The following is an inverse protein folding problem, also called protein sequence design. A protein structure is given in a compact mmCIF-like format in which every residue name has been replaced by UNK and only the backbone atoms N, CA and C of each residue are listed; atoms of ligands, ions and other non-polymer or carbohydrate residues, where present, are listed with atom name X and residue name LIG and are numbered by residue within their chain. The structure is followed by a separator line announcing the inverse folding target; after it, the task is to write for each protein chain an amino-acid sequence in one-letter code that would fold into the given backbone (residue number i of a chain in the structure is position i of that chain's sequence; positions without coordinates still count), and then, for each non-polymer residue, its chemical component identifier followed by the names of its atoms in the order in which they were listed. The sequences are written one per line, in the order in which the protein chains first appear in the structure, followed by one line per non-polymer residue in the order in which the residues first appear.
data_IF_060714070477
#
_entry.id   IF_060714070477
#
_cell.length_a   1.000
_cell.length_b   1.000
_cell.length_c   1.000
_cell.angle_alpha   90.00
_cell.angle_beta   90.00
_cell.angle_gamma   90.00
#
_symmetry.space_group_name_H-M   'P 1'
#
loop_
_entity.id
_entity.type
_entity.pdbx_description
1 polymer ?
#
# COMPACT_ATOMS: atom_id res chain seq x y z
N UNK A 1 -14.18 -4.97 -17.87
CA UNK A 1 -14.29 -6.08 -16.30
C UNK A 1 -13.37 -7.34 -16.03
N UNK A 2 -12.48 -6.78 -15.52
CA UNK A 2 -11.05 -8.30 -15.29
C UNK A 2 -12.23 -9.54 -15.03
N UNK A 3 -11.98 -10.70 -15.66
CA UNK A 3 -12.58 -11.88 -14.78
C UNK A 3 -11.80 -12.21 -13.20
N UNK A 4 -12.65 -12.69 -12.69
CA UNK A 4 -12.47 -13.15 -11.11
C UNK A 4 -11.16 -14.20 -11.68
N UNK A 5 -11.45 -14.77 -12.34
CA UNK A 5 -10.18 -16.56 -12.71
C UNK A 5 -9.14 -15.15 -12.55
N UNK A 6 -8.92 -14.36 -13.27
CA UNK A 6 -7.71 -13.87 -13.86
C UNK A 6 -7.16 -12.94 -12.84
N UNK A 7 -7.94 -12.30 -11.92
CA UNK A 7 -7.86 -11.13 -10.98
C UNK A 7 -7.47 -12.54 -9.45
N UNK A 8 -7.73 -13.70 -9.24
CA UNK A 8 -7.37 -14.42 -8.49
C UNK A 8 -5.88 -15.03 -8.69
N UNK A 9 -5.62 -15.32 -9.75
CA UNK A 9 -4.16 -16.04 -10.31
C UNK A 9 -3.28 -14.86 -9.79
N UNK A 10 -3.46 -13.28 -10.55
CA UNK A 10 -2.98 -12.07 -10.19
C UNK A 10 -2.55 -12.05 -9.06
N UNK A 11 -3.49 -12.01 -7.93
CA UNK A 11 -3.43 -11.98 -6.56
C UNK A 11 -2.52 -12.89 -5.92
N UNK A 12 -2.64 -14.46 -5.93
CA UNK A 12 -1.58 -15.34 -5.30
C UNK A 12 -0.37 -15.03 -6.12
N UNK A 13 -0.30 -14.71 -7.44
CA UNK A 13 1.07 -14.42 -7.73
C UNK A 13 2.08 -12.92 -7.55
N UNK A 14 1.08 -12.10 -7.10
CA UNK A 14 1.24 -11.00 -6.67
C UNK A 14 1.92 -9.66 -7.96
N UNK A 15 1.21 -10.18 -9.33
CA UNK A 15 1.57 -9.79 -10.63
C UNK A 15 1.55 -8.51 -10.33
N UNK A 16 2.68 -7.64 -10.64
CA UNK A 16 2.85 -6.13 -10.99
C UNK A 16 2.03 -5.91 -11.69
N UNK A 17 1.80 -6.33 -13.04
CA UNK A 17 1.25 -6.01 -13.75
C UNK A 17 -0.37 -5.15 -13.93
N UNK A 18 -0.72 -6.24 -12.77
CA UNK A 18 -1.95 -5.49 -12.27
C UNK A 18 -2.48 -5.00 -11.25
N UNK A 19 -1.01 -4.32 -10.89
CA UNK A 19 -1.41 -3.43 -9.77
C UNK A 19 -2.09 -1.93 -10.32
N UNK A 20 -3.03 -1.60 -9.28
CA UNK A 20 -3.99 -0.58 -10.32
C UNK A 20 -5.25 -1.00 -10.70
N UNK A 21 -4.95 -2.10 -11.84
CA UNK A 21 -5.59 -2.73 -12.12
C UNK A 21 -8.00 -2.73 -11.79
N UNK A 22 -7.12 -3.58 -10.47
CA UNK A 22 -8.55 -3.61 -9.55
C UNK A 22 -7.75 -3.71 -8.13
N UNK A 23 -8.86 -3.65 -7.46
CA UNK A 23 -8.33 -3.77 -5.58
C UNK A 23 -9.29 -5.04 -5.07
N UNK A 24 -8.22 -5.65 -3.94
CA UNK A 24 -9.46 -6.81 -3.04
C UNK A 24 -9.64 -6.39 -2.11
N UNK A 25 -10.94 -6.58 -1.91
CA UNK A 25 -11.82 -6.20 -0.79
C UNK A 25 -11.65 -7.09 0.16
N UNK A 26 -11.09 -7.41 1.44
CA UNK A 26 -11.08 -8.98 2.40
C UNK A 26 -12.55 -8.29 3.30
N UNK A 27 -13.30 -9.36 3.42
CA UNK A 27 -14.39 -9.48 4.10
C UNK A 27 -14.44 -9.67 5.45
N UNK A 28 -13.31 -10.40 6.01
CA UNK A 28 -12.90 -10.58 7.35
C UNK A 28 -12.58 -9.88 8.05
N UNK A 29 -11.57 -8.97 7.52
CA UNK A 29 -10.93 -7.68 8.40
C UNK A 29 -11.50 -6.49 7.32
N UNK A 30 -12.50 -5.78 6.84
CA UNK A 30 -12.80 -5.24 5.95
C UNK A 30 -11.99 -4.27 5.81
N UNK A 31 -11.02 -4.88 4.85
CA UNK A 31 -10.05 -3.91 4.59
C UNK A 31 -9.51 -4.26 2.81
N UNK A 32 -9.58 -3.08 2.14
CA UNK A 32 -9.14 -3.29 0.70
C UNK A 32 -7.41 -3.28 0.75
N UNK A 33 -7.01 -4.33 -0.37
CA UNK A 33 -5.72 -4.32 -0.44
C UNK A 33 -5.71 -3.91 -2.19
N UNK A 34 -4.10 -3.55 -2.77
CA UNK A 34 -3.48 -3.75 -3.71
C UNK A 34 -3.25 -5.54 -4.10
N UNK A 35 -3.21 -6.26 -5.32
CA UNK A 35 -3.38 -6.95 -5.78
C UNK A 35 -1.57 -7.92 -5.52
N UNK A 36 0.03 -6.67 -5.64
CA UNK A 36 0.83 -6.97 -5.09
C UNK A 36 1.34 -7.15 -3.73
N UNK A 37 0.20 -7.28 -2.93
CA UNK A 37 0.30 -6.82 -1.74
C UNK A 37 0.99 -8.08 -0.73
N UNK A 38 1.73 -7.76 0.28
CA UNK A 38 3.07 -8.70 0.43
C UNK A 38 2.51 -9.93 1.80
N UNK A 39 1.23 -9.13 2.35
CA UNK A 39 0.48 -9.92 3.19
C UNK A 39 0.16 -11.46 2.32
N UNK A 40 0.10 -11.92 3.49
CA UNK A 40 -0.47 -13.66 2.98
C UNK A 40 -2.29 -13.15 2.07
N UNK A 41 -2.24 -14.07 1.46
CA UNK A 41 -3.62 -13.89 0.49
C UNK A 41 -4.69 -14.67 1.35
N UNK A 42 -5.74 -13.70 1.80
CA UNK A 42 -6.75 -14.39 2.23
C UNK A 42 -7.72 -15.74 1.27
N UNK A 43 -8.26 -16.35 2.01
CA UNK A 43 -9.41 -17.28 0.71
C UNK A 43 -9.76 -17.09 0.30
N UNK A 44 -10.17 -17.48 -1.20
CA UNK A 44 -10.99 -17.14 -1.85
C UNK A 44 -12.25 -16.28 -1.58
N UNK A 45 -13.13 -17.25 -0.56
CA UNK A 45 -14.18 -17.25 -0.30
C UNK A 45 -14.66 -15.71 0.31
N UNK A 46 -13.32 -15.23 0.95
CA UNK A 46 -13.51 -14.12 1.54
C UNK A 46 -12.72 -12.67 0.57
N UNK A 47 -12.82 -13.00 -0.27
CA UNK A 47 -12.44 -12.20 -1.15
C UNK A 47 -13.65 -11.31 -2.44
N UNK A 48 -13.90 -9.82 -2.34
CA UNK A 48 -14.23 -9.64 -3.45
C UNK A 48 -13.16 -8.19 -4.22
N UNK A 49 -13.27 -8.44 -5.27
CA UNK A 49 -12.63 -7.34 -6.46
C UNK A 49 -13.30 -6.40 -6.99
N UNK A 50 -12.72 -5.09 -6.69
CA UNK A 50 -13.02 -3.83 -7.54
C UNK A 50 -12.44 -3.12 -8.09
N UNK A 51 -13.04 -2.32 -9.30
CA UNK A 51 -12.15 -1.88 -10.01
C UNK A 51 -11.75 -0.33 -10.01
N UNK A 52 -11.68 0.38 -8.79
CA UNK A 52 -10.73 1.12 -8.15
C UNK A 52 -10.85 0.74 -6.67
N UNK A 53 -9.80 1.67 -6.14
CA UNK A 53 -9.54 2.13 -4.58
C UNK A 53 -11.09 3.03 -4.13
N UNK A 54 -11.30 3.90 -5.10
CA UNK A 54 -12.53 4.80 -4.73
C UNK A 54 -13.89 3.13 -4.45
N UNK A 55 -14.03 2.69 -5.30
CA UNK A 55 -14.98 1.38 -5.54
C UNK A 55 -15.24 0.62 -3.88
N UNK A 56 -13.42 -0.03 -3.82
CA UNK A 56 -13.36 -0.67 -2.68
C UNK A 56 -13.97 0.37 -1.22
N UNK A 57 -13.44 1.40 -1.32
CA UNK A 57 -13.57 2.15 0.01
C UNK A 57 -15.57 2.96 0.10
N UNK A 58 -15.73 3.01 -1.03
CA UNK A 58 -17.26 3.16 -0.73
C UNK A 58 -18.32 2.50 -0.58
N UNK A 59 -17.18 0.70 -1.04
CA UNK A 59 -17.81 -0.38 -0.51
C UNK A 59 -17.92 -0.82 1.51
N UNK A 60 -17.35 0.35 1.89
CA UNK A 60 -16.79 0.19 3.23
C UNK A 60 -15.55 -0.59 3.72
N UNK A 61 -14.70 -0.47 2.71
CA UNK A 61 -13.50 -1.32 2.88
C UNK A 61 -12.84 -0.30 3.17
N UNK A 62 -11.43 -0.30 4.78
CA UNK A 62 -10.58 0.35 4.92
C UNK A 62 -9.28 -0.15 3.99
N UNK A 63 -8.22 1.02 3.50
CA UNK A 63 -7.18 0.90 3.11
C UNK A 63 -6.57 -0.12 3.90
N UNK A 64 -5.28 -0.64 3.37
CA UNK A 64 -4.32 -1.49 4.17
C UNK A 64 -3.08 -0.58 4.39
N UNK A 65 -3.30 -0.87 5.44
CA UNK A 65 -1.59 0.12 5.74
C UNK A 65 0.04 -0.68 5.38
N UNK A 66 -0.16 -1.44 4.65
CA UNK A 66 0.71 -2.49 4.46
C UNK A 66 1.07 -2.00 2.67
N UNK A 67 0.42 -2.49 1.98
CA UNK A 67 0.07 -1.89 0.56
C UNK A 67 0.07 -0.74 0.16
N UNK A 68 -0.53 0.05 1.33
CA UNK A 68 -0.91 1.50 0.82
C UNK A 68 -1.92 2.05 -0.40
N UNK A 69 -2.87 1.46 -0.61
CA UNK A 69 -3.87 1.26 -1.98
C UNK A 69 -4.25 2.57 -1.89
N UNK A 70 -4.23 3.59 -0.96
CA UNK A 70 -4.92 5.04 -1.32
C UNK A 70 -3.70 6.02 -1.50
N UNK A 71 -2.29 5.66 -1.63
CA UNK A 71 -1.40 6.29 -2.02
C UNK A 71 -0.79 5.86 -3.32
N UNK A 72 -0.24 6.91 -4.48
CA UNK A 72 0.87 6.78 -5.29
C UNK A 72 2.00 5.49 -5.15
N UNK A 73 1.89 4.20 -6.22
CA UNK A 73 3.57 3.69 -5.84
C UNK A 73 4.54 4.56 -5.69
N UNK A 74 5.35 4.61 -4.67
CA UNK A 74 6.94 4.79 -4.27
C UNK A 74 7.01 6.15 -4.06
N UNK A 75 5.52 6.66 -3.82
CA UNK A 75 5.37 8.30 -3.23
C UNK A 75 5.76 7.84 -1.77
N UNK A 76 6.11 9.13 -0.85
CA UNK A 76 6.74 9.47 0.55
C UNK A 76 5.40 8.47 1.77
N UNK A 77 4.01 8.96 1.07
CA UNK A 77 3.33 8.55 2.08
C UNK A 77 2.94 6.63 2.06
N UNK A 78 3.27 6.18 0.64
CA UNK A 78 3.40 4.54 -0.20
C UNK A 78 4.38 4.53 0.54
N UNK A 79 6.11 4.72 0.88
CA UNK A 79 6.97 4.55 1.81
C UNK A 79 6.86 4.33 3.28
N UNK A 80 6.05 5.56 3.37
CA UNK A 80 5.93 5.33 5.33
C UNK A 80 6.92 5.52 6.01
N UNK A 81 7.45 5.03 7.18
CA UNK A 81 8.92 5.74 8.07
C UNK A 81 9.75 5.53 7.76
N UNK A 82 9.93 4.29 6.00
CA UNK A 82 11.39 4.23 5.50
C UNK A 82 11.75 5.64 5.28
N UNK A 83 10.76 6.59 4.46
CA UNK A 83 11.23 8.03 4.00
C UNK A 83 11.38 9.08 4.95
N UNK A 84 11.00 8.90 6.27
CA UNK A 84 11.62 9.47 7.44
C UNK A 84 12.88 9.36 7.41
N UNK A 85 13.26 7.99 7.79
CA UNK A 85 14.44 7.59 7.72
C UNK A 85 15.91 8.10 6.67
N UNK A 86 14.91 8.21 5.58
CA UNK A 86 15.98 8.32 4.73
C UNK A 86 16.21 10.00 5.20
N UNK A 87 14.97 10.60 4.85
CA UNK A 87 15.31 11.97 5.26
C UNK A 87 16.41 12.25 6.65
N UNK A 88 16.12 11.17 7.90
CA UNK A 88 16.96 11.66 8.73
C UNK A 88 18.52 11.47 8.79
N UNK A 89 18.38 10.39 7.93
CA UNK A 89 20.00 9.93 7.40
C UNK A 89 20.93 10.88 6.41
N UNK A 90 20.17 11.54 5.26
CA UNK A 90 20.64 12.80 4.98
C UNK A 90 20.98 13.54 5.71
N UNK A 91 20.58 14.25 7.03
CA UNK A 91 20.72 15.42 7.61
C UNK A 91 21.58 14.81 8.27
N UNK A 92 21.59 13.91 8.77
CA UNK A 92 23.15 13.62 9.63
C UNK A 92 24.66 13.81 8.87
N UNK A 93 24.40 12.98 7.14
CA UNK A 93 25.70 12.98 6.59
C UNK A 93 25.74 14.93 6.02
N UNK A 94 25.15 15.64 6.22
CA UNK A 94 24.93 17.02 5.72
C UNK A 94 25.59 17.71 7.14
N UNK A 95 25.34 17.15 8.05
CA UNK A 95 26.09 17.67 9.39
C UNK A 95 25.28 18.77 10.31
N UNK A 96 23.89 18.30 9.67
CA UNK A 96 22.59 19.18 10.37
C UNK A 96 22.90 19.23 11.89
N UNK A 97 23.34 18.27 12.45
CA UNK A 97 23.87 18.07 13.88
C UNK A 97 25.16 18.41 14.67
N UNK A 98 25.96 19.05 13.57
CA UNK A 98 27.41 19.57 13.85
C UNK A 98 27.23 20.58 14.58
N UNK A 99 26.47 21.74 14.69
CA UNK A 99 26.10 23.26 14.83
C UNK A 99 24.49 23.31 15.10
N UNK A 100 24.01 22.38 14.87
CA UNK A 100 22.43 22.91 14.74
C UNK A 100 21.84 21.79 16.03
N UNK A 101 20.68 21.89 16.32
CA UNK A 101 19.90 21.52 17.18
C UNK A 101 18.29 20.39 16.73
N UNK A 102 17.72 19.52 17.68
CA UNK A 102 17.48 18.69 17.57
C UNK A 102 15.83 19.99 16.92
N UNK A 103 15.35 20.28 17.79
CA UNK A 103 14.51 21.84 17.36
C UNK A 103 14.67 22.23 15.88
N UNK A 104 15.81 21.91 15.09
CA UNK A 104 16.02 22.45 14.19
C UNK A 104 15.62 21.51 12.74
N UNK A 105 15.55 20.38 12.89
CA UNK A 105 15.12 18.83 12.37
C UNK A 105 13.41 19.61 11.99
N UNK A 106 12.90 19.93 12.73
CA UNK A 106 11.27 19.68 12.45
C UNK A 106 10.70 20.09 11.07
#
# INVERSE_FOLDING_TARGET
MLDAAVCERARLSRDARFDGRFFIGVVTTGIYCRPTCPVQPPGAANVRFYGSAAAAAQAGFRPCLRCRPETAPGSPAWAGSPTTVRRALRLIEDGALDEGDVGDLA
#
